data_IF_642128507915
#
_entry.id   IF_642128507915
#
_cell.length_a   1.000
_cell.length_b   1.000
_cell.length_c   1.000
_cell.angle_alpha   90.00
_cell.angle_beta   90.00
_cell.angle_gamma   90.00
#
_symmetry.space_group_name_H-M   'P 1'
#
loop_
_entity.id
_entity.type
_entity.pdbx_description
1 polymer ?
#
# COMPACT_ATOMS: atom_id res chain seq x y z
N UNK A 1 -5.95 67.46 -36.48
CA UNK A 1 -6.57 66.04 -36.93
C UNK A 1 -7.01 65.81 -35.16
N UNK A 2 -8.44 65.44 -34.97
CA UNK A 2 -8.67 65.64 -33.31
C UNK A 2 -9.08 63.69 -33.04
N UNK A 3 -9.02 63.64 -31.67
CA UNK A 3 -9.56 62.63 -31.40
C UNK A 3 -10.89 62.15 -31.24
N UNK A 4 -11.76 61.48 -31.55
CA UNK A 4 -13.18 61.53 -31.12
C UNK A 4 -13.01 60.04 -29.84
N UNK A 5 -13.45 60.80 -28.91
CA UNK A 5 -14.25 60.18 -27.92
C UNK A 5 -15.78 60.17 -28.07
N UNK A 6 -16.07 58.40 -28.10
CA UNK A 6 -17.46 58.20 -27.72
C UNK A 6 -18.10 57.91 -25.96
N UNK A 7 -18.59 58.28 -25.87
CA UNK A 7 -19.37 57.88 -24.49
C UNK A 7 -20.54 57.98 -24.23
N UNK A 8 -21.10 57.15 -23.15
CA UNK A 8 -23.04 56.87 -22.65
C UNK A 8 -23.16 55.75 -23.48
N UNK A 9 -24.07 54.81 -22.68
CA UNK A 9 -24.46 54.26 -21.67
C UNK A 9 -25.17 52.88 -21.47
N UNK A 10 -25.76 52.35 -20.60
CA UNK A 10 -25.98 50.86 -20.38
C UNK A 10 -27.90 50.94 -20.69
N UNK A 11 -27.77 49.62 -21.36
CA UNK A 11 -29.37 48.98 -21.67
C UNK A 11 -29.76 48.14 -20.31
N UNK A 12 -30.75 48.01 -19.36
CA UNK A 12 -31.21 46.94 -17.98
C UNK A 12 -32.01 46.14 -19.05
N UNK A 13 -31.78 45.02 -19.07
CA UNK A 13 -33.40 44.54 -19.28
C UNK A 13 -33.83 42.80 -19.00
N UNK A 14 -34.43 42.05 -18.06
CA UNK A 14 -34.67 41.24 -17.97
C UNK A 14 -34.27 39.82 -18.12
N UNK A 15 -34.00 38.78 -17.09
CA UNK A 15 -35.06 38.34 -16.42
C UNK A 15 -35.53 36.97 -16.65
N UNK A 16 -34.57 36.01 -16.40
CA UNK A 16 -35.06 34.39 -16.35
C UNK A 16 -34.64 33.57 -15.09
N UNK A 17 -36.08 33.72 -14.15
CA UNK A 17 -36.04 33.09 -13.10
C UNK A 17 -36.96 31.47 -13.86
N UNK A 18 -35.97 30.77 -12.89
CA UNK A 18 -35.95 29.25 -12.90
C UNK A 18 -36.09 28.32 -13.91
N UNK A 19 -36.01 27.30 -14.35
CA UNK A 19 -35.88 26.28 -13.85
C UNK A 19 -34.81 25.27 -13.26
N UNK A 20 -34.53 25.16 -11.81
CA UNK A 20 -32.93 24.07 -11.76
C UNK A 20 -33.02 23.81 -10.50
N UNK A 21 -34.55 23.45 -10.28
CA UNK A 21 -35.41 22.90 -9.08
C UNK A 21 -35.42 21.64 -9.29
N UNK A 22 -34.31 20.86 -9.44
CA UNK A 22 -34.13 18.90 -8.99
C UNK A 22 -33.60 18.81 -7.77
N UNK A 23 -32.68 19.71 -6.91
CA UNK A 23 -32.37 19.47 -5.69
C UNK A 23 -33.46 19.97 -4.46
N UNK A 24 -34.37 19.49 -4.21
CA UNK A 24 -35.33 19.83 -3.20
C UNK A 24 -36.62 18.98 -3.25
N UNK A 25 -36.00 17.44 -3.04
CA UNK A 25 -36.93 16.55 -1.76
C UNK A 25 -36.15 16.34 -0.25
N UNK A 26 -36.79 17.84 -0.39
CA UNK A 26 -36.10 18.36 1.05
C UNK A 26 -37.24 17.78 2.22
N UNK A 27 -36.48 16.75 3.03
CA UNK A 27 -36.35 16.53 4.58
C UNK A 27 -37.64 15.03 5.13
N UNK A 28 -38.48 14.90 3.86
CA UNK A 28 -38.92 13.92 4.51
C UNK A 28 -39.57 12.63 3.55
N UNK A 29 -39.27 11.53 4.02
CA UNK A 29 -39.65 9.84 3.57
C UNK A 29 -40.10 9.00 4.11
N UNK A 30 -40.50 8.10 3.88
CA UNK A 30 -41.35 6.98 4.86
C UNK A 30 -40.20 5.82 5.21
N UNK A 31 -40.32 5.38 6.14
CA UNK A 31 -39.50 4.22 6.79
C UNK A 31 -40.19 3.19 6.38
N UNK A 32 -40.10 2.26 6.21
CA UNK A 32 -40.71 0.86 5.63
C UNK A 32 -40.00 -0.11 6.25
N UNK A 33 -40.86 -1.11 7.28
CA UNK A 33 -40.38 -2.39 7.84
C UNK A 33 -40.68 -3.09 6.51
N UNK A 34 -39.64 -3.50 5.62
CA UNK A 34 -39.49 -4.47 4.53
C UNK A 34 -39.43 -6.00 4.96
N UNK A 35 -40.11 -6.84 5.27
CA UNK A 35 -39.87 -8.25 5.55
C UNK A 35 -39.72 -9.34 3.80
N UNK A 36 -38.35 -9.48 3.77
CA UNK A 36 -38.54 -10.58 2.45
C UNK A 36 -37.62 -11.77 2.74
N UNK A 37 -38.77 -13.12 1.71
CA UNK A 37 -38.09 -14.07 2.26
C UNK A 37 -37.87 -14.65 0.84
N UNK A 38 -37.08 -15.31 0.38
CA UNK A 38 -36.40 -15.97 -0.50
C UNK A 38 -36.16 -17.25 -0.38
N UNK A 39 -37.18 -17.98 -1.96
CA UNK A 39 -36.53 -19.77 -2.25
C UNK A 39 -35.57 -19.66 -3.60
N UNK A 40 -34.92 -20.60 -3.29
CA UNK A 40 -33.79 -20.82 -4.48
C UNK A 40 -34.30 -22.24 -4.92
N UNK A 41 -34.70 -22.12 -6.22
CA UNK A 41 -34.86 -23.17 -6.86
C UNK A 41 -33.92 -24.53 -6.63
N UNK A 42 -33.68 -25.81 -6.02
CA UNK A 42 -32.81 -27.06 -6.43
C UNK A 42 -32.22 -27.01 -4.59
N UNK A 43 -32.34 -26.21 -3.65
CA UNK A 43 -31.83 -26.43 -2.47
C UNK A 43 -32.54 -26.53 -1.37
N UNK A 44 -33.14 -27.32 -0.77
CA UNK A 44 -34.59 -27.88 0.03
C UNK A 44 -34.26 -26.87 1.60
N UNK A 45 -33.53 -25.79 1.58
CA UNK A 45 -33.16 -24.88 2.96
C UNK A 45 -34.35 -23.65 2.88
N UNK A 46 -35.68 -23.89 2.84
CA UNK A 46 -36.12 -21.96 2.70
C UNK A 46 -34.89 -21.42 4.08
N UNK A 47 -34.51 -19.95 3.50
CA UNK A 47 -33.93 -19.18 4.52
C UNK A 47 -35.03 -18.70 5.03
N UNK A 48 -35.10 -18.20 6.92
CA UNK A 48 -36.38 -17.16 7.40
C UNK A 48 -36.03 -15.86 6.81
N UNK A 49 -37.54 -15.83 7.10
CA UNK A 49 -37.58 -14.43 6.11
C UNK A 49 -37.08 -13.20 7.36
N UNK A 50 -36.29 -12.30 6.80
CA UNK A 50 -35.54 -11.19 7.29
C UNK A 50 -36.57 -10.24 6.93
N UNK A 51 -36.32 -9.52 8.07
CA UNK A 51 -37.22 -7.61 7.68
C UNK A 51 -35.94 -6.71 8.45
N UNK A 52 -35.56 -5.53 7.54
CA UNK A 52 -35.20 -4.28 7.39
C UNK A 52 -35.58 -3.35 7.36
N UNK A 53 -35.37 -2.47 7.97
CA UNK A 53 -35.85 -1.30 7.69
C UNK A 53 -35.25 0.05 7.11
N UNK A 54 -35.87 0.87 6.00
CA UNK A 54 -35.36 1.21 4.89
C UNK A 54 -35.77 2.44 4.55
N UNK A 55 -35.33 3.67 4.36
CA UNK A 55 -36.34 5.19 4.43
C UNK A 55 -36.43 5.21 3.15
N UNK A 56 -37.35 5.07 2.46
CA UNK A 56 -37.97 5.22 1.13
C UNK A 56 -38.42 6.67 0.77
N UNK A 57 -38.13 7.53 -0.37
CA UNK A 57 -38.88 8.47 -0.66
C UNK A 57 -40.64 8.68 -0.59
N UNK A 58 -41.28 9.55 -0.31
CA UNK A 58 -42.43 9.96 0.17
C UNK A 58 -43.80 9.57 -1.08
N UNK A 59 -43.16 9.96 -2.50
CA UNK A 59 -43.84 9.69 -3.57
C UNK A 59 -42.92 8.66 -4.19
N UNK A 60 -43.03 7.17 -4.06
CA UNK A 60 -42.27 6.47 -5.10
C UNK A 60 -43.26 5.88 -6.22
N UNK A 61 -43.52 6.24 -7.58
CA UNK A 61 -43.80 5.62 -8.50
C UNK A 61 -43.32 4.49 -8.66
N UNK A 62 -43.93 3.31 -8.12
CA UNK A 62 -43.35 1.46 -8.71
C UNK A 62 -42.23 1.40 -9.35
N UNK A 63 -41.76 2.33 -10.78
CA UNK A 63 -40.43 2.67 -11.03
C UNK A 63 -39.37 2.60 -10.86
N UNK A 64 -39.36 3.71 -10.06
CA UNK A 64 -38.32 4.29 -8.66
C UNK A 64 -37.69 2.86 -7.60
N UNK A 65 -38.86 1.88 -7.62
CA UNK A 65 -38.52 1.18 -6.58
C UNK A 65 -37.79 -0.11 -7.47
N UNK A 66 -37.54 -0.14 -8.76
CA UNK A 66 -36.68 -1.28 -9.74
C UNK A 66 -35.48 -0.78 -9.47
N UNK A 67 -34.37 -1.94 -8.96
CA UNK A 67 -33.19 -1.50 -9.02
C UNK A 67 -32.55 -1.47 -10.14
N UNK A 68 -32.13 0.29 -10.20
CA UNK A 68 -31.13 0.96 -11.83
C UNK A 68 -29.82 0.46 -12.08
N UNK A 69 -29.08 -0.41 -12.46
CA UNK A 69 -28.31 -0.89 -12.75
C UNK A 69 -27.28 -0.07 -14.09
N UNK A 70 -26.57 0.16 -14.50
CA UNK A 70 -26.24 0.43 -15.46
C UNK A 70 -26.27 -0.46 -16.72
N UNK A 71 -25.65 -1.51 -16.42
CA UNK A 71 -25.95 -3.17 -16.83
C UNK A 71 -27.16 -3.81 -17.10
N UNK A 72 -28.39 -3.20 -16.73
CA UNK A 72 -29.57 -4.26 -16.30
C UNK A 72 -30.76 -2.85 -17.26
N UNK A 73 -31.28 -3.35 -18.31
CA UNK A 73 -32.66 -2.44 -19.10
C UNK A 73 -33.45 -3.64 -18.79
N UNK A 74 -34.59 -2.54 -17.97
CA UNK A 74 -35.92 -2.67 -17.33
C UNK A 74 -36.65 -2.99 -19.04
N UNK A 75 -37.73 -3.26 -18.97
CA UNK A 75 -38.40 -4.08 -20.45
C UNK A 75 -39.83 -4.85 -19.73
N UNK A 76 -40.56 -3.60 -20.42
CA UNK A 76 -42.25 -4.67 -20.66
C UNK A 76 -42.61 -3.75 -19.17
N UNK A 77 -42.35 -2.18 -18.67
CA UNK A 77 -43.29 -1.56 -17.48
C UNK A 77 -44.34 -1.60 -17.83
N UNK A 78 -45.47 -2.36 -16.99
CA UNK A 78 -46.64 -2.06 -16.90
C UNK A 78 -47.70 -1.28 -15.95
N UNK A 79 -48.31 -0.35 -15.25
CA UNK A 79 -49.29 -0.23 -14.34
C UNK A 79 -50.66 -0.54 -15.06
N UNK A 80 -51.03 -1.31 -14.13
CA UNK A 80 -53.03 -1.88 -14.81
C UNK A 80 -53.41 -1.64 -12.74
N UNK A 81 -53.83 -0.50 -12.45
CA UNK A 81 -54.63 -0.40 -11.08
C UNK A 81 -53.76 0.05 -10.43
N UNK A 82 -53.95 -0.74 -9.30
CA UNK A 82 -52.42 -1.02 -7.95
C UNK A 82 -51.21 -2.14 -8.37
N UNK A 83 -51.55 -2.84 -9.22
CA UNK A 83 -50.47 -3.61 -9.77
C UNK A 83 -49.44 -3.06 -10.54
N UNK A 84 -48.14 -3.05 -10.54
CA UNK A 84 -46.87 -2.94 -11.56
C UNK A 84 -46.10 -4.09 -11.69
N UNK A 85 -46.00 -4.12 -13.37
CA UNK A 85 -45.42 -5.43 -14.16
C UNK A 85 -44.22 -5.03 -14.42
N UNK A 86 -43.05 -5.25 -14.21
CA UNK A 86 -41.48 -5.19 -14.90
C UNK A 86 -40.98 -6.32 -15.41
N UNK A 87 -40.13 -6.75 -16.08
CA UNK A 87 -39.00 -7.68 -16.99
C UNK A 87 -37.90 -6.87 -16.87
N UNK A 88 -36.60 -7.19 -16.37
CA UNK A 88 -35.13 -6.84 -16.36
C UNK A 88 -34.34 -7.66 -17.11
N UNK A 89 -33.44 -7.46 -17.91
CA UNK A 89 -32.76 -8.27 -18.19
C UNK A 89 -31.51 -7.26 -18.18
N UNK A 90 -30.36 -7.89 -17.29
CA UNK A 90 -29.17 -7.43 -16.99
C UNK A 90 -27.83 -8.43 -17.97
N UNK A 91 -27.07 -7.20 -19.12
CA UNK A 91 -26.12 -8.18 -19.53
C UNK A 91 -24.75 -7.80 -19.00
N UNK A 92 -23.76 -8.33 -19.33
CA UNK A 92 -22.31 -8.32 -18.80
C UNK A 92 -22.03 -9.55 -18.40
N UNK A 93 -20.79 -9.53 -17.52
CA UNK A 93 -20.17 -10.91 -16.75
C UNK A 93 -20.65 -11.93 -16.01
N UNK A 94 -22.22 -11.51 -15.79
CA UNK A 94 -23.28 -12.23 -15.06
C UNK A 94 -24.95 -11.79 -15.36
N UNK A 95 -24.97 -12.52 -16.70
CA UNK A 95 -26.15 -12.05 -17.18
C UNK A 95 -27.46 -12.93 -16.73
N UNK A 96 -28.41 -11.87 -16.38
CA UNK A 96 -29.46 -12.61 -15.59
C UNK A 96 -30.88 -11.83 -16.32
N UNK A 97 -31.78 -12.41 -15.90
CA UNK A 97 -33.55 -12.30 -16.70
C UNK A 97 -34.33 -12.20 -15.42
N UNK A 98 -35.01 -10.96 -14.54
CA UNK A 98 -35.67 -11.07 -13.76
C UNK A 98 -37.21 -10.45 -14.13
N UNK A 99 -38.41 -11.23 -13.78
CA UNK A 99 -39.75 -10.79 -13.69
C UNK A 99 -40.10 -10.16 -12.24
N UNK A 100 -40.63 -9.08 -12.02
CA UNK A 100 -41.18 -8.72 -10.73
C UNK A 100 -42.64 -7.76 -11.24
N UNK A 101 -43.31 -8.45 -9.60
CA UNK A 101 -44.58 -7.94 -9.84
C UNK A 101 -44.62 -7.11 -8.60
N UNK A 102 -45.21 -5.96 -8.42
CA UNK A 102 -45.32 -5.32 -7.30
C UNK A 102 -46.56 -4.58 -7.22
N UNK A 103 -47.43 -4.84 -5.75
CA UNK A 103 -48.46 -4.29 -5.78
C UNK A 103 -49.02 -3.65 -4.44
N UNK A 104 -49.60 -2.19 -4.87
CA UNK A 104 -49.88 -1.55 -4.00
C UNK A 104 -50.95 -2.21 -3.07
N UNK A 105 -50.82 -2.49 -1.68
CA UNK A 105 -52.30 -2.82 -0.89
C UNK A 105 -52.71 -1.44 -0.10
N UNK A 106 -52.45 -0.26 -0.14
CA UNK A 106 -52.94 0.77 0.34
C UNK A 106 -51.31 2.16 0.35
N UNK A 107 -51.98 3.12 0.51
CA UNK A 107 -51.09 4.35 1.17
C UNK A 107 -49.90 3.97 1.93
N UNK A 108 -49.67 2.75 2.76
CA UNK A 108 -49.07 2.66 3.93
C UNK A 108 -48.27 1.24 3.80
N UNK A 109 -48.55 0.69 2.42
CA UNK A 109 -48.18 -1.02 2.30
C UNK A 109 -48.26 -1.47 1.13
N UNK A 110 -47.01 -1.94 0.61
CA UNK A 110 -46.85 -2.64 -0.35
C UNK A 110 -46.70 -4.33 -0.40
N UNK A 111 -46.52 -5.08 -1.68
CA UNK A 111 -46.09 -6.40 -1.38
C UNK A 111 -45.42 -6.45 -3.03
N UNK A 112 -44.89 -7.23 -3.36
CA UNK A 112 -43.93 -7.56 -4.54
C UNK A 112 -43.15 -8.83 -4.63
N UNK A 113 -43.15 -9.50 -5.66
CA UNK A 113 -43.29 -10.63 -6.32
C UNK A 113 -41.89 -10.60 -7.21
N UNK A 114 -40.50 -11.11 -7.28
CA UNK A 114 -39.49 -10.84 -8.07
C UNK A 114 -39.16 -12.61 -8.39
N UNK A 115 -38.85 -12.86 -9.38
CA UNK A 115 -38.46 -14.38 -9.89
C UNK A 115 -37.32 -13.42 -10.74
N UNK A 116 -35.99 -14.17 -10.43
CA UNK A 116 -34.83 -14.01 -11.08
C UNK A 116 -34.27 -15.30 -11.62
N UNK A 117 -33.40 -15.46 -12.57
CA UNK A 117 -32.93 -16.07 -13.45
C UNK A 117 -31.37 -15.98 -13.62
N UNK A 118 -30.79 -16.92 -13.22
CA UNK A 118 -29.30 -16.30 -14.27
C UNK A 118 -28.80 -17.27 -15.11
N UNK A 119 -28.37 -16.87 -16.26
CA UNK A 119 -27.65 -17.37 -16.85
C UNK A 119 -26.27 -18.20 -17.21
N UNK A 120 -26.25 -19.36 -17.48
CA UNK A 120 -24.76 -19.98 -17.45
C UNK A 120 -25.24 -21.42 -16.90
N UNK A 121 -23.80 -21.99 -16.80
CA UNK A 121 -23.62 -23.38 -16.42
C UNK A 121 -24.41 -23.70 -14.82
N UNK A 122 -24.17 -23.08 -14.18
CA UNK A 122 -24.99 -22.71 -13.14
C UNK A 122 -26.31 -22.06 -12.99
N UNK A 123 -26.98 -21.94 -14.17
CA UNK A 123 -28.51 -21.48 -14.12
C UNK A 123 -29.47 -21.70 -12.72
N UNK A 124 -29.52 -20.54 -12.09
CA UNK A 124 -30.02 -21.06 -10.55
C UNK A 124 -31.60 -19.88 -10.46
N UNK A 125 -32.82 -20.28 -10.38
CA UNK A 125 -34.20 -19.43 -10.30
C UNK A 125 -34.13 -19.34 -8.89
N UNK A 126 -34.20 -18.00 -8.54
CA UNK A 126 -34.54 -17.15 -7.39
C UNK A 126 -35.89 -16.72 -6.91
N UNK A 127 -36.92 -16.86 -6.42
CA UNK A 127 -38.10 -16.13 -5.76
C UNK A 127 -37.82 -15.61 -4.97
N UNK A 128 -37.98 -14.29 -5.10
CA UNK A 128 -37.88 -13.54 -3.59
C UNK A 128 -39.47 -12.88 -3.45
N UNK A 129 -40.02 -13.16 -2.53
CA UNK A 129 -41.43 -12.25 -1.72
C UNK A 129 -41.22 -10.87 -1.05
N UNK A 130 -41.66 -10.05 -1.13
CA UNK A 130 -41.31 -8.94 0.00
C UNK A 130 -42.95 -8.08 0.27
N UNK A 131 -42.72 -8.01 1.49
CA UNK A 131 -43.52 -7.21 2.06
C UNK A 131 -43.37 -5.76 2.54
N UNK A 132 -43.96 -4.94 2.20
CA UNK A 132 -43.38 -3.30 3.03
C UNK A 132 -44.18 -2.65 3.51
N UNK A 133 -44.23 -2.64 5.09
CA UNK A 133 -45.26 -1.56 5.75
C UNK A 133 -44.62 -0.57 6.32
N UNK A 134 -45.07 0.91 6.05
CA UNK A 134 -44.48 2.05 6.85
C UNK A 134 -45.12 1.73 8.13
N UNK A 135 -43.67 2.09 8.75
CA UNK A 135 -43.99 2.26 9.88
C UNK A 135 -44.16 3.81 10.61
N UNK A 136 -43.47 4.78 9.86
CA UNK A 136 -43.13 6.20 10.30
C UNK A 136 -42.75 6.90 9.12
N UNK A 137 -43.14 8.32 9.26
CA UNK A 137 -41.84 9.44 8.65
C UNK A 137 -40.49 9.01 8.74
N UNK A 138 -39.67 9.42 7.78
CA UNK A 138 -37.89 9.46 7.89
C UNK A 138 -37.26 10.52 7.45
N UNK A 139 -36.39 11.06 7.98
CA UNK A 139 -35.24 11.90 7.19
C UNK A 139 -34.72 11.49 5.92
N UNK A 140 -35.29 11.48 5.10
CA UNK A 140 -34.47 10.78 3.79
C UNK A 140 -32.90 11.10 4.10
N UNK A 141 -32.55 12.82 4.27
CA UNK A 141 -31.34 13.35 4.02
C UNK A 141 -30.02 12.92 4.59
N UNK A 142 -30.43 12.08 6.06
CA UNK A 142 -29.61 11.26 6.99
C UNK A 142 -30.38 9.66 6.83
N UNK A 143 -31.44 9.38 6.81
CA UNK A 143 -31.95 8.34 7.11
C UNK A 143 -32.15 6.93 5.87
N UNK A 144 -31.77 7.70 4.64
CA UNK A 144 -31.84 6.79 3.27
C UNK A 144 -30.70 6.15 3.68
N UNK A 145 -30.73 4.70 2.50
CA UNK A 145 -29.98 3.85 3.05
C UNK A 145 -28.33 4.75 1.87
N UNK A 146 -28.51 5.32 0.99
CA UNK A 146 -27.49 6.56 0.53
C UNK A 146 -26.54 7.68 1.87
N UNK A 147 -27.44 7.90 2.52
CA UNK A 147 -27.13 8.65 3.16
C UNK A 147 -26.35 7.66 4.63
N UNK A 148 -26.93 6.96 4.64
CA UNK A 148 -26.22 6.02 5.99
C UNK A 148 -25.22 5.65 4.95
N UNK A 149 -25.10 5.02 4.01
CA UNK A 149 -23.66 4.71 3.62
C UNK A 149 -23.03 5.40 3.27
N UNK A 150 -22.98 6.47 2.76
CA UNK A 150 -22.14 7.71 3.05
C UNK A 150 -21.40 8.26 4.32
N UNK A 151 -22.41 8.30 5.47
CA UNK A 151 -22.10 7.91 6.92
C UNK A 151 -21.17 7.28 7.53
N UNK A 152 -21.42 6.05 6.95
CA UNK A 152 -20.80 4.70 6.94
C UNK A 152 -19.24 4.55 6.76
N UNK A 153 -19.30 4.92 5.32
CA UNK A 153 -18.19 5.38 4.48
C UNK A 153 -16.91 6.63 5.37
N UNK A 154 -18.03 7.74 5.34
CA UNK A 154 -16.99 8.74 6.55
C UNK A 154 -16.32 8.48 7.60
N UNK A 155 -17.05 7.67 8.03
CA UNK A 155 -16.40 6.95 9.35
C UNK A 155 -15.43 6.08 9.37
N UNK A 156 -15.50 5.28 8.52
CA UNK A 156 -14.47 4.46 7.60
C UNK A 156 -13.18 5.13 7.22
N UNK A 157 -13.23 6.13 6.51
CA UNK A 157 -12.20 7.00 5.78
C UNK A 157 -11.64 8.21 7.23
N UNK A 158 -12.55 8.26 8.23
CA UNK A 158 -12.11 8.94 9.52
C UNK A 158 -11.28 8.37 10.24
N UNK A 159 -11.92 6.67 10.51
CA UNK A 159 -10.87 5.82 11.18
C UNK A 159 -9.47 5.41 10.56
N UNK A 160 -9.41 5.30 9.13
CA UNK A 160 -8.07 5.58 8.44
C UNK A 160 -7.16 6.48 8.51
N UNK A 161 -7.76 7.71 8.74
CA UNK A 161 -6.90 8.46 9.19
C UNK A 161 -6.36 9.20 10.64
N UNK A 162 -6.65 7.91 11.35
CA UNK A 162 -6.31 7.93 12.66
C UNK A 162 -4.65 7.13 12.48
N UNK A 163 -4.32 6.24 11.62
CA UNK A 163 -3.10 5.34 11.13
C UNK A 163 -2.72 5.94 9.62
N UNK A 164 -2.72 6.60 9.45
CA UNK A 164 -2.04 7.53 7.80
C UNK A 164 -1.22 6.28 7.52
N UNK A 165 -1.19 4.77 7.20
CA UNK A 165 -0.04 4.49 6.50
C UNK A 165 0.02 4.52 5.13
N UNK A 166 0.91 5.09 4.77
CA UNK A 166 1.43 4.92 3.58
C UNK A 166 1.13 3.61 2.40
N UNK A 167 0.80 2.32 2.66
CA UNK A 167 -0.19 1.47 1.89
C UNK A 167 -1.44 1.93 1.55
N UNK A 168 -1.88 2.64 2.37
CA UNK A 168 -3.64 2.52 2.19
C UNK A 168 -4.17 4.16 1.37
N UNK A 169 -2.73 4.67 0.76
CA UNK A 169 -2.76 5.99 0.35
C UNK A 169 -4.42 6.03 -1.29
N UNK A 170 -4.05 4.71 -1.70
CA UNK A 170 -5.18 4.15 -2.84
C UNK A 170 -6.45 4.55 -2.44
N UNK A 171 -6.32 4.66 -1.10
CA UNK A 171 -8.22 4.89 -0.47
C UNK A 171 -8.47 6.17 -0.36
N UNK A 172 -7.25 7.19 -0.35
CA UNK A 172 -7.20 8.76 -0.67
C UNK A 172 -7.12 9.38 -1.79
N UNK A 173 -6.14 8.76 -2.40
CA UNK A 173 -5.38 9.17 -3.54
C UNK A 173 -6.13 8.53 -5.02
N UNK A 174 -6.57 9.10 -6.37
CA UNK A 174 -7.05 8.84 -7.36
C UNK A 174 -8.45 9.02 -7.92
N UNK A 175 -8.62 8.49 -9.22
CA UNK A 175 -9.96 8.58 -9.58
C UNK A 175 -11.24 7.69 -8.83
N UNK A 176 -10.41 6.58 -8.35
CA UNK A 176 -11.74 5.91 -7.53
C UNK A 176 -11.69 5.96 -6.19
N UNK A 177 -10.87 7.10 -5.63
CA UNK A 177 -10.59 6.58 -4.14
C UNK A 177 -11.64 6.97 -3.57
N UNK A 178 -12.23 6.33 -2.53
CA UNK A 178 -13.44 6.29 -1.39
C UNK A 178 -13.32 7.27 -0.61
N UNK A 179 -12.09 7.89 -0.30
CA UNK A 179 -12.27 8.69 1.08
C UNK A 179 -11.34 10.01 0.00
N UNK A 180 -11.47 10.42 -1.38
CA UNK A 180 -10.86 11.22 -2.14
C UNK A 180 -11.24 12.90 -1.33
N UNK A 181 -12.70 12.88 -0.44
CA UNK A 181 -12.26 14.10 0.00
C UNK A 181 -11.43 14.50 1.53
N UNK A 182 -10.90 13.63 1.70
CA UNK A 182 -9.86 13.74 2.77
C UNK A 182 -8.48 13.60 2.62
N UNK A 183 -8.11 13.74 1.37
CA UNK A 183 -6.98 13.49 0.79
C UNK A 183 -5.88 14.21 1.32
N UNK A 184 -6.50 15.64 1.51
CA UNK A 184 -5.26 16.47 2.34
C UNK A 184 -5.50 16.05 3.66
N UNK A 185 -6.09 16.14 4.62
CA UNK A 185 -5.49 15.54 6.21
C UNK A 185 -5.06 14.26 5.88
N UNK A 186 -5.71 13.34 5.16
CA UNK A 186 -4.28 12.34 5.12
C UNK A 186 -2.80 12.67 4.38
N UNK A 187 -2.69 12.93 3.65
CA UNK A 187 -1.46 13.22 3.20
C UNK A 187 -0.43 14.11 4.27
N UNK A 188 -1.41 15.38 4.55
CA UNK A 188 -0.49 15.88 5.77
C UNK A 188 0.04 15.21 6.49
N UNK A 189 -1.25 13.62 7.02
CA UNK A 189 -0.19 13.33 8.38
C UNK A 189 0.57 12.22 8.39
N UNK A 190 0.42 11.74 6.92
CA UNK A 190 1.50 10.40 6.37
C UNK A 190 2.53 10.91 6.46
N UNK A 191 2.72 12.28 5.61
CA UNK A 191 3.68 12.80 5.37
C UNK A 191 4.51 13.37 6.49
N UNK A 192 3.83 13.99 7.91
CA UNK A 192 4.23 14.05 8.79
C UNK A 192 4.86 12.46 9.78
N UNK A 193 4.59 11.56 9.32
CA UNK A 193 4.95 10.86 10.46
C UNK A 193 5.81 9.86 9.58
N UNK A 194 6.01 9.82 8.44
CA UNK A 194 6.92 8.97 7.07
C UNK A 194 7.91 9.86 6.62
N UNK A 195 7.76 11.04 6.35
CA UNK A 195 9.06 11.74 5.68
C UNK A 195 10.27 11.92 6.76
N UNK A 196 10.80 10.84 7.46
CA UNK A 196 12.10 10.99 8.10
C UNK A 196 12.90 9.90 7.50
N UNK A 197 14.29 9.83 7.94
CA UNK A 197 16.05 9.21 7.67
C UNK A 197 15.11 7.71 7.71
N UNK A 198 14.95 7.35 8.71
CA UNK A 198 14.61 6.31 9.60
C UNK A 198 13.42 5.36 8.95
N UNK A 199 12.04 6.19 9.30
CA UNK A 199 11.30 5.44 7.28
C UNK A 199 11.61 5.43 6.14
N UNK A 200 12.36 6.42 5.72
CA UNK A 200 12.86 6.12 3.87
C UNK A 200 13.76 5.00 3.77
N UNK A 201 14.39 4.80 4.58
CA UNK A 201 15.78 3.90 4.67
C UNK A 201 15.11 2.47 5.16
N UNK A 202 14.74 2.20 5.94
CA UNK A 202 13.92 1.25 6.24
C UNK A 202 12.88 0.51 5.38
N UNK A 203 11.94 1.73 4.49
CA UNK A 203 10.84 1.52 3.59
C UNK A 203 11.50 1.34 1.99
N UNK A 204 13.20 1.47 1.18
CA UNK A 204 13.95 1.13 0.51
C UNK A 204 13.99 -0.37 0.46
N UNK A 205 14.73 -0.54 2.17
CA UNK A 205 15.44 -2.19 2.03
C UNK A 205 13.90 -2.90 2.41
N UNK A 206 13.10 -2.87 2.98
CA UNK A 206 11.69 -3.64 2.21
C UNK A 206 11.73 -3.36 0.72
N UNK A 207 11.29 -2.29 -0.10
CA UNK A 207 11.53 -2.13 -0.85
C UNK A 207 12.41 -3.03 -2.43
N UNK A 208 13.55 -3.15 -1.52
CA UNK A 208 14.41 -3.83 -2.18
C UNK A 208 14.47 -5.62 -2.40
N UNK A 209 13.51 -6.01 -1.08
CA UNK A 209 12.93 -7.65 -1.28
C UNK A 209 12.01 -7.59 -1.66
N UNK A 210 10.61 -7.16 -2.28
CA UNK A 210 9.67 -6.86 -2.80
C UNK A 210 9.82 -7.29 -4.83
N UNK A 211 8.67 -7.93 -5.05
CA UNK A 211 8.94 -8.08 -6.43
C UNK A 211 8.86 -6.74 -7.14
N UNK A 212 9.43 -6.45 -8.39
CA UNK A 212 9.40 -5.29 -9.21
C UNK A 212 7.75 -5.04 -9.61
N UNK A 213 7.39 -4.35 -10.00
CA UNK A 213 6.31 -3.47 -9.98
C UNK A 213 4.96 -3.26 -8.60
N UNK A 214 5.23 -3.56 -7.21
CA UNK A 214 4.69 -3.55 -6.29
C UNK A 214 4.78 -2.31 -6.11
N UNK A 215 3.23 -1.81 -5.98
CA UNK A 215 3.49 -0.03 -5.34
C UNK A 215 4.42 -0.09 -3.71
N UNK A 216 5.00 1.03 -3.59
CA UNK A 216 5.87 1.03 -2.78
C UNK A 216 5.20 2.61 -1.91
N UNK A 217 6.00 2.84 -0.81
CA UNK A 217 5.97 4.23 0.11
C UNK A 217 6.04 5.42 -0.60
N UNK A 218 6.84 4.90 -1.77
CA UNK A 218 6.96 6.38 -2.87
C UNK A 218 5.97 6.72 -3.84
N UNK A 219 4.83 5.95 -4.23
CA UNK A 219 4.07 6.01 -4.54
C UNK A 219 3.16 6.69 -4.09
N UNK A 220 3.22 6.35 -2.57
CA UNK A 220 2.13 7.33 -1.85
C UNK A 220 2.87 8.67 -1.68
N UNK A 221 4.06 8.87 -1.50
CA UNK A 221 4.40 10.06 -1.26
C UNK A 221 4.66 10.93 -2.97
N UNK A 222 4.56 10.16 -3.71
CA UNK A 222 4.15 11.05 -5.36
C UNK A 222 2.78 11.53 -5.29
N UNK A 223 1.68 10.77 -4.90
CA UNK A 223 0.38 10.81 -5.20
C UNK A 223 -0.14 12.02 -3.81
N UNK A 224 0.67 12.19 -3.05
CA UNK A 224 0.82 13.40 -1.98
C UNK A 224 1.67 14.48 -2.38
N UNK A 225 2.15 14.48 -3.64
CA UNK A 225 2.86 15.68 -4.05
C UNK A 225 3.98 15.49 -3.77
N UNK A 226 4.63 15.26 -2.82
CA UNK A 226 6.26 15.07 -2.83
C UNK A 226 6.66 14.15 -3.51
N UNK A 227 8.11 14.14 -4.66
CA UNK A 227 8.90 13.65 -4.92
C UNK A 227 9.42 12.69 -4.30
N UNK A 228 10.28 11.69 -4.90
CA UNK A 228 11.36 10.78 -4.05
C UNK A 228 12.79 12.08 -3.62
N UNK A 229 13.29 12.58 -4.70
CA UNK A 229 14.21 13.48 -4.52
C UNK A 229 13.87 14.81 -3.50
N UNK A 230 12.44 14.77 -3.14
CA UNK A 230 11.88 16.49 -2.49
C UNK A 230 11.77 15.75 -1.54
N UNK A 231 11.27 13.99 -1.03
CA UNK A 231 11.60 13.68 0.71
C UNK A 231 13.03 13.48 0.99
N UNK A 232 13.90 13.06 -0.07
CA UNK A 232 15.20 12.86 0.38
C UNK A 232 15.64 14.24 0.69
N UNK A 233 16.14 15.45 0.01
CA UNK A 233 16.00 16.79 0.62
C UNK A 233 15.31 17.17 1.64
N UNK A 234 14.11 16.82 1.96
CA UNK A 234 13.72 17.25 2.89
C UNK A 234 14.50 16.43 4.75
N UNK A 235 14.80 15.14 4.19
CA UNK A 235 15.39 14.43 4.93
C UNK A 235 16.22 14.29 5.73
N UNK A 236 17.13 14.68 4.71
CA UNK A 236 19.11 14.69 4.63
C UNK A 236 19.04 16.30 5.75
N UNK A 237 18.63 16.45 6.44
CA UNK A 237 19.49 17.76 7.11
C UNK A 237 18.84 17.46 8.82
N UNK A 238 17.82 16.70 8.50
CA UNK A 238 17.30 15.35 10.13
C UNK A 238 18.12 14.64 10.15
N UNK A 239 18.60 13.71 9.42
CA UNK A 239 19.85 12.83 9.30
C UNK A 239 21.30 13.19 9.21
N UNK A 240 21.75 14.56 9.25
CA UNK A 240 22.83 15.05 9.39
C UNK A 240 23.08 15.57 11.29
N UNK A 241 21.51 16.15 11.37
CA UNK A 241 21.70 16.51 13.00
C UNK A 241 21.27 15.51 13.87
N UNK A 242 20.67 14.40 13.22
CA UNK A 242 20.68 12.62 14.25
C UNK A 242 21.78 11.93 13.94
N UNK A 243 23.21 12.53 13.13
CA UNK A 243 24.34 11.77 12.89
C UNK A 243 23.74 10.67 12.77
N UNK A 244 22.63 10.18 11.54
CA UNK A 244 22.89 8.80 10.85
C UNK A 244 23.24 8.91 9.76
N UNK A 245 24.75 8.66 9.75
CA UNK A 245 25.63 8.08 8.99
C UNK A 245 24.96 7.21 7.84
N UNK A 246 24.39 6.27 8.02
CA UNK A 246 24.32 5.46 6.89
C UNK A 246 23.10 5.71 6.04
N UNK A 247 22.15 7.09 6.68
CA UNK A 247 21.32 7.79 5.43
C UNK A 247 22.30 8.39 5.20
N UNK A 248 22.98 9.21 5.56
CA UNK A 248 23.93 10.28 5.22
C UNK A 248 24.41 9.81 3.44
N UNK A 249 25.45 8.45 3.94
CA UNK A 249 25.99 7.59 2.75
C UNK A 249 25.06 7.38 1.95
N UNK A 250 23.97 7.10 1.76
CA UNK A 250 22.98 6.44 1.12
C UNK A 250 22.21 7.16 -0.03
N UNK A 251 21.88 8.47 0.83
CA UNK A 251 21.25 9.16 0.47
C UNK A 251 21.56 10.62 0.52
N UNK A 252 22.68 11.32 0.81
CA UNK A 252 23.13 12.53 1.12
C UNK A 252 24.40 12.78 0.74
N UNK A 253 24.49 12.39 -0.86
CA UNK A 253 26.69 12.23 -0.73
C UNK A 253 26.91 13.67 -0.38
N UNK A 254 26.46 14.96 -0.76
CA UNK A 254 26.94 16.45 -0.84
C UNK A 254 27.30 16.94 0.73
N UNK A 255 26.42 15.66 2.27
CA UNK A 255 26.67 16.32 3.41
C UNK A 255 27.67 15.00 3.99
N UNK A 256 28.17 14.01 2.91
CA UNK A 256 29.16 12.98 3.70
C UNK A 256 30.46 13.90 3.81
N UNK A 257 30.86 14.65 3.15
CA UNK A 257 32.35 15.34 3.52
C UNK A 257 32.07 15.87 4.52
N UNK A 258 30.93 16.75 4.67
CA UNK A 258 30.65 17.53 6.31
C UNK A 258 30.58 16.46 7.30
N UNK A 259 30.31 15.39 7.12
CA UNK A 259 29.57 14.55 8.29
C UNK A 259 31.17 13.95 8.41
N UNK A 260 31.98 13.81 7.89
CA UNK A 260 33.46 13.30 8.03
C UNK A 260 34.42 14.20 8.58
N UNK A 261 34.10 15.37 8.24
CA UNK A 261 35.09 16.27 9.34
C UNK A 261 34.38 16.56 10.80
N UNK A 262 33.39 15.92 11.06
CA UNK A 262 32.79 16.12 12.31
C UNK A 262 32.52 14.96 12.98
N UNK A 263 32.75 13.96 12.40
CA UNK A 263 33.22 12.54 13.00
C UNK A 263 34.08 12.14 14.02
N UNK A 264 33.68 11.67 15.24
CA UNK A 264 34.64 11.16 15.95
C UNK A 264 35.13 9.49 15.69
N UNK A 265 36.41 9.49 15.69
CA UNK A 265 36.84 8.12 16.00
C UNK A 265 36.66 7.22 17.07
N UNK A 266 36.46 7.88 17.98
CA UNK A 266 35.94 7.05 19.36
C UNK A 266 34.45 6.54 19.31
N UNK A 267 33.60 7.12 18.56
CA UNK A 267 31.86 6.71 18.23
C UNK A 267 31.39 6.46 17.23
N UNK A 268 32.56 7.14 16.39
CA UNK A 268 31.95 7.13 14.59
C UNK A 268 32.84 6.18 13.74
N UNK A 269 33.90 5.49 14.57
CA UNK A 269 34.60 4.63 13.93
C UNK A 269 34.13 3.77 12.70
N UNK A 270 33.00 3.49 12.81
CA UNK A 270 32.65 2.70 11.43
C UNK A 270 32.39 3.72 10.13
N UNK A 271 31.82 4.55 10.39
CA UNK A 271 31.10 5.72 9.32
C UNK A 271 32.79 5.79 8.98
N UNK A 272 33.49 6.86 9.50
CA UNK A 272 34.84 6.71 9.26
C UNK A 272 35.68 6.16 8.57
N UNK A 273 35.46 4.69 8.89
CA UNK A 273 36.92 3.50 7.93
C UNK A 273 35.93 3.35 6.53
N UNK A 274 34.33 3.36 6.43
CA UNK A 274 33.59 2.81 5.23
C UNK A 274 33.28 4.14 4.83
N UNK A 275 33.14 5.56 4.90
CA UNK A 275 33.14 6.31 4.28
C UNK A 275 33.87 7.62 3.54
N UNK A 276 34.82 7.35 5.10
CA UNK A 276 35.81 8.43 4.95
C UNK A 276 37.02 8.46 5.36
N UNK A 277 37.86 8.01 4.33
CA UNK A 277 38.98 7.13 3.91
C UNK A 277 39.92 8.24 4.58
N UNK A 278 40.08 9.11 3.66
CA UNK A 278 40.98 10.05 4.49
C UNK A 278 41.29 10.79 6.10
N UNK A 279 40.15 10.77 6.29
CA UNK A 279 39.86 11.06 7.93
C UNK A 279 40.25 9.80 8.67
N UNK A 280 39.71 8.46 8.26
CA UNK A 280 40.23 7.38 8.76
C UNK A 280 41.38 6.94 8.83
N UNK A 281 42.17 7.63 7.85
CA UNK A 281 43.97 7.39 7.39
C UNK A 281 44.65 7.91 8.74
N UNK A 282 44.44 9.18 8.69
CA UNK A 282 44.56 10.41 9.55
C UNK A 282 44.51 10.43 11.15
N UNK A 283 43.39 9.20 11.40
CA UNK A 283 42.67 9.38 12.83
C UNK A 283 43.71 7.83 13.27
N UNK A 284 43.78 6.72 12.40
CA UNK A 284 44.87 5.97 12.45
C UNK A 284 46.17 6.36 12.19
N UNK A 285 46.81 7.01 12.06
CA UNK A 285 48.09 7.60 12.15
C UNK A 285 48.65 8.26 13.14
N UNK A 286 47.24 8.67 14.00
CA UNK A 286 47.55 9.33 15.52
C UNK A 286 47.31 8.77 16.59
N UNK A 287 46.72 7.60 16.29
CA UNK A 287 45.73 6.88 17.45
C UNK A 287 45.88 5.36 17.35
N UNK A 288 46.47 4.80 16.26
CA UNK A 288 46.80 3.27 15.89
C UNK A 288 48.61 3.55 16.14
N UNK A 289 49.24 4.15 15.28
CA UNK A 289 50.81 3.83 15.28
C UNK A 289 51.30 3.56 16.27
N UNK A 290 52.35 2.34 15.74
CA UNK A 290 53.23 2.25 17.05
C UNK A 290 52.49 1.87 17.78
N UNK A 291 51.71 1.15 18.34
CA UNK A 291 51.30 0.53 19.47
C UNK A 291 50.80 -1.24 19.41
N UNK A 292 51.50 -1.84 19.86
CA UNK A 292 51.36 -3.30 20.10
C UNK A 292 49.44 -4.09 20.63
N UNK A 293 49.36 -5.12 20.37
CA UNK A 293 47.92 -5.23 20.30
C UNK A 293 47.02 -5.16 21.45
N UNK A 294 48.19 -5.43 23.20
CA UNK A 294 47.97 -5.10 23.91
C UNK A 294 47.59 -4.33 24.36
N UNK A 295 48.39 -2.96 23.92
CA UNK A 295 48.16 -1.33 24.05
C UNK A 295 47.14 -0.50 23.34
N UNK A 296 46.64 -1.53 21.98
CA UNK A 296 45.41 -1.37 21.53
C UNK A 296 44.03 -1.51 22.21
N UNK A 297 44.23 -2.55 23.01
CA UNK A 297 42.87 -3.06 23.65
C UNK A 297 42.63 -2.58 24.72
N UNK A 298 43.51 -1.90 25.92
CA UNK A 298 43.50 -0.81 26.49
C UNK A 298 42.88 0.29 25.90
N UNK A 299 43.08 0.55 24.92
CA UNK A 299 43.31 1.82 24.37
C UNK A 299 41.59 2.44 23.73
N UNK A 300 41.10 3.34 24.46
CA UNK A 300 39.76 4.06 23.89
C UNK A 300 39.77 4.18 22.08
N UNK A 301 40.72 4.06 21.80
CA UNK A 301 40.32 3.72 20.08
C UNK A 301 40.77 2.57 19.93
N UNK A 302 40.96 1.30 20.66
CA UNK A 302 41.10 -0.25 19.92
C UNK A 302 39.75 -0.44 19.74
N UNK A 303 38.86 -0.22 19.45
CA UNK A 303 37.59 -0.70 18.56
C UNK A 303 37.79 0.15 16.92
N UNK A 304 38.21 1.34 17.07
CA UNK A 304 38.50 2.23 16.05
C UNK A 304 39.73 1.53 15.01
N UNK A 305 40.89 1.79 15.60
CA UNK A 305 42.08 0.63 15.19
C UNK A 305 41.52 -0.64 15.21
N UNK A 306 40.94 -1.43 15.59
CA UNK A 306 40.94 -2.91 15.48
C UNK A 306 40.05 -2.83 13.41
N UNK A 307 39.04 -1.61 13.77
CA UNK A 307 38.18 -1.81 12.52
C UNK A 307 38.77 -1.30 11.32
N UNK A 308 39.32 -0.38 11.50
CA UNK A 308 40.41 -0.01 10.58
C UNK A 308 41.65 -0.81 9.78
N UNK A 309 42.02 -1.59 11.04
CA UNK A 309 43.06 -2.80 10.37
C UNK A 309 42.14 -3.73 9.80
N UNK A 310 40.90 -4.12 10.22
CA UNK A 310 40.53 -5.22 9.31
C UNK A 310 40.18 -4.73 8.38
N UNK A 311 39.89 -3.26 7.67
CA UNK A 311 39.13 -3.22 6.73
C UNK A 311 40.67 -2.98 5.41
N UNK A 312 41.87 -2.64 6.26
CA UNK A 312 42.97 -2.50 5.55
C UNK A 312 43.39 -4.04 4.48
N UNK A 313 43.07 -4.62 5.16
CA UNK A 313 43.25 -6.02 4.88
C UNK A 313 42.25 -6.52 4.28
N UNK A 314 41.33 -6.72 4.08
CA UNK A 314 40.31 -6.63 3.20
C UNK A 314 40.32 -6.08 1.85
N UNK A 315 40.94 -5.27 1.79
CA UNK A 315 41.22 -4.56 0.70
C UNK A 315 42.16 -5.25 0.05
N UNK A 316 43.28 -5.31 0.96
CA UNK A 316 44.59 -6.06 0.37
C UNK A 316 44.25 -7.23 -0.14
N UNK A 317 43.49 -8.10 0.53
CA UNK A 317 42.76 -9.60 -0.13
C UNK A 317 42.06 -9.28 -1.71
N UNK A 318 41.21 -8.19 -1.62
CA UNK A 318 40.81 -7.82 -3.17
C UNK A 318 41.30 -7.65 -4.11
N UNK A 319 42.35 -6.64 -3.65
CA UNK A 319 43.53 -6.17 -4.58
C UNK A 319 44.50 -7.30 -5.40
N UNK A 320 44.53 -8.53 -4.69
CA UNK A 320 45.48 -9.42 -4.89
C UNK A 320 44.88 -10.38 -6.38
N UNK A 321 45.53 -10.24 -7.57
CA UNK A 321 45.26 -10.78 -8.83
C UNK A 321 45.07 -12.26 -8.00
N UNK A 322 43.85 -13.19 -8.34
CA UNK A 322 43.66 -14.20 -7.93
C UNK A 322 44.48 -15.21 -7.93
N UNK A 323 44.79 -15.88 -6.74
CA UNK A 323 45.51 -16.89 -6.44
C UNK A 323 44.62 -18.09 -6.41
N UNK A 324 44.15 -19.18 -6.69
CA UNK A 324 43.48 -20.41 -6.72
C UNK A 324 44.10 -20.85 -5.13
N UNK A 325 43.91 -22.07 -5.08
CA UNK A 325 43.02 -23.23 -3.54
C UNK A 325 44.74 -22.61 -2.80
N UNK A 326 44.33 -22.01 -1.47
CA UNK A 326 45.67 -22.93 -0.50
C UNK A 326 46.67 -23.02 -1.04
N UNK A 327 47.96 -22.30 -1.36
CA UNK A 327 49.52 -22.53 -0.71
C UNK A 327 49.73 -23.14 0.71
N UNK A 328 50.32 -23.76 0.98
CA UNK A 328 50.01 -24.62 2.13
C UNK A 328 51.42 -23.35 2.68
N UNK A 329 51.75 -23.05 4.78
CA UNK A 329 52.67 -22.24 4.81
C UNK A 329 53.91 -22.75 4.72
N UNK A 330 54.81 -21.99 4.25
CA UNK A 330 56.32 -21.80 3.86
C UNK A 330 56.76 -23.26 4.94
N UNK A 331 57.12 -24.27 4.90
CA UNK A 331 57.89 -25.00 5.30
C UNK A 331 59.33 -24.54 5.30
N UNK A 332 59.97 -24.54 6.68
CA UNK A 332 61.73 -24.12 6.83
C UNK A 332 62.58 -25.29 6.36
N UNK A 333 63.05 -25.19 5.11
CA UNK A 333 63.93 -25.95 4.63
C UNK A 333 64.72 -26.78 5.42
N UNK A 334 64.58 -28.13 4.88
CA UNK A 334 65.42 -29.65 5.66
C UNK A 334 66.77 -29.26 4.45
N UNK A 335 68.01 -29.76 5.40
CA UNK A 335 69.21 -30.36 4.40
C UNK A 335 68.45 -31.42 3.43
N UNK A 336 69.52 -31.91 2.35
CA UNK A 336 69.53 -32.76 1.92
C UNK A 336 70.10 -33.86 2.44
N UNK A 337 69.16 -34.61 2.57
CA UNK A 337 69.36 -36.32 3.56
C UNK A 337 69.36 -37.41 2.24
N UNK A 338 70.30 -38.49 2.78
CA UNK A 338 70.97 -39.72 1.62
C UNK A 338 69.67 -40.31 1.04
N UNK A 339 70.08 -40.78 0.09
CA UNK A 339 69.30 -42.39 -0.25
C UNK A 339 69.15 -43.57 0.93
N UNK A 340 67.73 -43.32 1.24
CA UNK A 340 67.38 -44.02 2.55
C UNK A 340 67.81 -45.99 1.63
N UNK A 341 68.30 -46.75 2.11
CA UNK A 341 68.35 -48.67 1.80
C UNK A 341 67.08 -49.17 2.02
N UNK A 342 66.45 -49.74 1.81
CA UNK A 342 64.88 -50.76 1.54
C UNK A 342 65.71 -51.32 3.16
N UNK A 343 63.93 -51.00 4.11
CA UNK A 343 63.91 -51.61 5.73
C UNK A 343 63.50 -52.92 4.97
N UNK A 344 64.78 -53.68 6.34
CA UNK A 344 64.52 -55.32 6.32
C UNK A 344 63.13 -56.06 6.56
N UNK A 345 62.24 -55.02 6.55
CA UNK A 345 60.87 -55.88 5.98
C UNK A 345 60.39 -55.84 4.86
N UNK A 346 61.01 -54.83 4.10
CA UNK A 346 60.67 -55.18 2.48
C UNK A 346 61.55 -55.98 2.19
N UNK A 347 63.07 -56.35 2.63
CA UNK A 347 63.53 -57.60 2.55
C UNK A 347 62.79 -58.89 2.46
N UNK A 348 62.20 -58.98 3.56
CA UNK A 348 61.64 -60.31 3.92
C UNK A 348 60.20 -60.76 3.19
N UNK A 349 59.51 -59.74 2.59
CA UNK A 349 58.46 -59.80 2.05
C UNK A 349 58.92 -60.20 0.69
N UNK A 350 60.08 -59.68 -0.27
CA UNK A 350 60.36 -60.10 -1.99
C UNK A 350 61.04 -61.83 -1.20
N UNK A 351 61.71 -62.20 -0.32
CA UNK A 351 61.97 -63.23 0.08
C UNK A 351 60.81 -64.24 0.21
N UNK A 352 60.19 -64.25 0.77
CA UNK A 352 58.78 -64.89 1.06
C UNK A 352 58.03 -65.02 -0.34
N UNK A 353 58.07 -64.34 -1.68
CA UNK A 353 57.38 -64.18 -3.03
C UNK A 353 58.15 -65.16 -3.67
N UNK A 354 59.49 -65.31 -3.60
CA UNK A 354 61.03 -66.25 -4.27
C UNK A 354 60.59 -67.77 -4.05
N UNK A 355 59.83 -68.29 -2.47
CA UNK A 355 59.83 -69.75 -2.46
C UNK A 355 58.23 -70.56 -2.08
N UNK A 356 57.68 -69.98 -3.12
CA UNK A 356 56.23 -70.04 -2.80
C UNK A 356 55.94 -70.57 -3.78
N UNK A 357 56.18 -71.01 -4.85
CA UNK A 357 56.19 -71.28 -6.21
C UNK A 357 57.22 -72.50 -6.93
#
# INVERSE_FOLDING_TARGET
>A
MKPHRFLIAPVLALGLLATGAALAQAGTGNLYRVTSKMEVDGMPIQMPSQSVEVCGPKNQASEKMIPADENCTVTDFRVVGNKSTYSMTCRGENPMTASGEFEQLGPDAYRGKMRMRTEGEDAMTMNMAFEGKKIRDCDYATESPEAQGRAMLAKTCGEMLRTPDPMIYQNFTGPDAMCASDKGKYCSAMLAQSLNPKYIRTGDINRANMPAGTTSFWDAFAACGTSRQAAIAKACPMAEKAKDYAFLTDYCPELVAKACAAADPLKDGDFLVQSCPVQAQAAAAKHCAGRDFTALRSSPYGGFCSRYAAGALQERNQGAPGNGPAGEPAREQPKPEEEKKPSWRDRLKSARDLIGG
#
